data_IF_316425250021
#
_entry.id   IF_316425250021
#
_cell.length_a   1.000
_cell.length_b   1.000
_cell.length_c   1.000
_cell.angle_alpha   90.00
_cell.angle_beta   90.00
_cell.angle_gamma   90.00
#
_symmetry.space_group_name_H-M   'P 1'
#
loop_
_entity.id
_entity.type
_entity.pdbx_description
1 polymer ?
#
# COMPACT_ATOMS: atom_id res chain seq x y z
N UNK A 1 -31.81 -16.29 22.19
CA UNK A 1 -30.81 -17.33 21.92
C UNK A 1 -31.09 -17.79 19.94
N UNK A 2 -30.26 -17.51 19.28
CA UNK A 2 -30.28 -17.36 18.56
C UNK A 2 -29.35 -18.73 17.34
N UNK A 3 -30.31 -19.59 17.42
CA UNK A 3 -29.11 -20.82 16.41
C UNK A 3 -29.21 -20.64 14.91
N UNK A 4 -28.12 -20.19 14.49
CA UNK A 4 -28.01 -20.17 13.31
C UNK A 4 -27.45 -21.60 13.06
N UNK A 5 -28.23 -22.46 12.23
CA UNK A 5 -27.25 -23.01 11.52
C UNK A 5 -26.84 -22.85 10.55
N UNK A 6 -25.60 -22.64 10.08
CA UNK A 6 -24.63 -22.15 8.87
C UNK A 6 -23.76 -23.44 8.53
N UNK A 7 -23.79 -23.37 7.38
CA UNK A 7 -22.39 -24.37 6.26
C UNK A 7 -22.02 -25.17 7.25
N UNK A 8 -20.87 -24.15 7.94
CA UNK A 8 -20.09 -24.64 8.62
C UNK A 8 -19.94 -25.27 9.89
N UNK A 9 -21.27 -25.41 10.74
CA UNK A 9 -21.50 -26.02 11.95
C UNK A 9 -20.27 -27.47 11.71
N UNK A 10 -19.38 -27.77 12.36
CA UNK A 10 -18.52 -29.09 11.98
C UNK A 10 -19.64 -30.08 13.04
N UNK A 11 -19.70 -31.45 12.52
CA UNK A 11 -20.20 -32.31 13.14
C UNK A 11 -19.55 -32.30 14.53
N UNK A 12 -18.06 -32.20 14.70
CA UNK A 12 -17.87 -31.84 16.23
C UNK A 12 -18.12 -31.00 16.85
N UNK A 13 -18.93 -29.76 16.55
CA UNK A 13 -19.81 -28.83 17.64
C UNK A 13 -21.42 -29.29 17.56
N UNK A 14 -21.72 -30.60 17.24
CA UNK A 14 -22.71 -30.66 17.33
C UNK A 14 -23.64 -30.95 18.74
N UNK A 15 -24.46 -30.37 19.39
CA UNK A 15 -24.65 -30.84 20.91
C UNK A 15 -24.14 -29.48 22.09
N UNK A 16 -23.21 -28.70 21.75
CA UNK A 16 -22.93 -27.70 22.23
C UNK A 16 -23.93 -26.41 21.84
N UNK A 17 -23.68 -25.49 22.91
CA UNK A 17 -24.83 -24.51 23.14
C UNK A 17 -23.36 -23.14 22.66
N UNK A 18 -24.00 -22.46 21.69
CA UNK A 18 -23.12 -20.97 21.03
C UNK A 18 -23.63 -20.34 21.92
N UNK A 19 -22.47 -18.89 22.39
CA UNK A 19 -22.48 -18.08 22.79
C UNK A 19 -22.33 -16.75 22.06
N UNK A 20 -23.02 -15.71 21.48
CA UNK A 20 -22.09 -14.90 20.75
C UNK A 20 -22.38 -13.64 21.19
N UNK A 21 -21.01 -13.13 21.91
CA UNK A 21 -20.94 -11.76 22.24
C UNK A 21 -20.22 -10.69 21.80
N UNK A 22 -20.51 -9.99 20.77
CA UNK A 22 -20.30 -9.22 20.39
C UNK A 22 -19.83 -8.04 20.47
N UNK A 23 -18.75 -7.25 20.56
CA UNK A 23 -18.28 -5.90 20.94
C UNK A 23 -19.13 -5.42 20.95
N UNK A 24 -20.27 -5.01 20.30
CA UNK A 24 -21.33 -3.84 20.02
C UNK A 24 -22.79 -4.94 19.92
N UNK A 25 -23.62 -4.16 21.21
CA UNK A 25 -24.72 -5.08 21.13
C UNK A 25 -25.79 -4.61 19.61
N UNK A 26 -27.32 -5.15 19.96
CA UNK A 26 -27.99 -4.53 19.04
C UNK A 26 -28.52 -3.27 18.98
N UNK A 27 -28.47 -2.81 20.13
CA UNK A 27 -28.58 -1.35 19.95
C UNK A 27 -27.77 -0.19 19.95
N UNK A 28 -26.11 -0.86 19.84
CA UNK A 28 -25.33 -0.45 19.28
C UNK A 28 -24.71 0.65 20.28
N UNK A 29 -24.63 0.10 21.56
CA UNK A 29 -24.12 -0.19 22.75
C UNK A 29 -23.04 -1.08 23.11
N UNK A 30 -21.92 -0.85 23.32
CA UNK A 30 -20.28 -1.64 23.73
C UNK A 30 -21.45 -2.33 24.71
N UNK A 31 -20.79 -4.09 24.38
CA UNK A 31 -20.92 -4.91 25.16
C UNK A 31 -20.40 -4.87 26.59
N UNK A 32 -19.10 -4.15 26.41
CA UNK A 32 -18.31 -4.10 27.56
C UNK A 32 -17.84 -2.66 27.94
N UNK A 33 -18.61 -2.10 28.41
CA UNK A 33 -18.25 -0.60 28.47
C UNK A 33 -16.92 -0.02 29.26
N UNK A 34 -17.17 -0.58 30.56
CA UNK A 34 -15.69 -0.59 31.21
C UNK A 34 -14.20 -0.72 30.53
N UNK A 35 -14.25 -1.75 29.66
CA UNK A 35 -13.29 -1.90 28.67
C UNK A 35 -12.81 -1.10 27.23
N UNK A 36 -14.24 -1.03 26.61
CA UNK A 36 -14.22 -0.57 25.04
C UNK A 36 -15.65 0.26 25.21
N UNK A 37 -14.49 1.83 25.43
CA UNK A 37 -15.43 2.81 25.16
C UNK A 37 -15.87 3.28 23.52
N UNK A 38 -17.22 3.63 23.20
CA UNK A 38 -17.31 3.95 21.48
C UNK A 38 -16.40 4.53 20.93
N UNK A 39 -15.92 5.29 21.91
CA UNK A 39 -14.67 5.90 20.76
C UNK A 39 -13.16 4.92 20.59
N UNK A 40 -13.09 4.16 21.68
CA UNK A 40 -12.06 2.55 21.80
C UNK A 40 -12.75 1.87 20.23
N UNK A 41 -13.98 1.58 20.40
CA UNK A 41 -14.60 0.70 19.28
C UNK A 41 -14.74 1.46 17.99
N UNK A 42 -14.89 2.46 17.29
CA UNK A 42 -14.45 3.24 16.67
C UNK A 42 -13.32 3.42 16.59
N UNK A 43 -12.28 3.85 16.92
CA UNK A 43 -10.68 3.33 16.58
C UNK A 43 -10.23 2.24 16.19
N UNK A 44 -10.56 1.05 16.87
CA UNK A 44 -10.57 -0.42 16.34
C UNK A 44 -11.02 -0.42 15.07
N UNK A 45 -12.20 -0.06 14.89
CA UNK A 45 -12.60 -0.17 13.53
C UNK A 45 -11.85 0.07 11.98
N UNK A 46 -11.33 1.21 12.86
CA UNK A 46 -10.68 2.30 11.47
C UNK A 46 -9.17 1.54 11.38
N UNK A 47 -9.07 1.12 12.38
CA UNK A 47 -7.40 0.04 12.49
C UNK A 47 -7.46 -0.70 11.89
N UNK A 48 -8.56 -2.04 12.39
CA UNK A 48 -8.44 -3.45 11.45
C UNK A 48 -8.78 -3.45 10.24
N UNK A 49 -10.13 -2.47 9.96
CA UNK A 49 -11.42 -2.28 8.85
C UNK A 49 -11.97 -2.99 8.92
N UNK A 50 -13.30 -2.33 7.98
CA UNK A 50 -14.71 -2.98 8.63
C UNK A 50 -15.01 -4.59 7.99
N UNK A 51 -14.19 -5.35 7.42
CA UNK A 51 -14.32 -6.85 7.20
C UNK A 51 -13.59 -7.63 8.34
N UNK A 52 -12.34 -6.93 9.05
CA UNK A 52 -12.00 -7.86 10.27
C UNK A 52 -12.40 -7.50 11.61
N UNK A 53 -13.14 -6.24 11.65
CA UNK A 53 -14.05 -5.76 12.48
C UNK A 53 -15.68 -6.98 12.92
N UNK A 54 -15.93 -6.83 11.71
CA UNK A 54 -16.90 -7.54 11.26
C UNK A 54 -16.78 -8.92 12.04
N UNK A 55 -15.74 -9.72 11.65
CA UNK A 55 -15.35 -11.01 11.64
C UNK A 55 -15.16 -11.40 12.88
N UNK A 56 -14.10 -10.66 13.49
CA UNK A 56 -13.66 -10.96 14.87
C UNK A 56 -14.47 -10.00 16.03
N UNK A 57 -15.17 -8.79 15.89
CA UNK A 57 -15.35 -8.18 16.94
C UNK A 57 -16.37 -8.10 16.87
N UNK A 58 -17.51 -8.53 15.84
CA UNK A 58 -19.03 -8.15 15.59
C UNK A 58 -19.41 -10.02 15.72
N UNK A 59 -18.35 -11.03 15.06
CA UNK A 59 -18.83 -12.10 15.30
C UNK A 59 -19.64 -12.52 13.98
N UNK A 60 -19.59 -11.61 12.89
CA UNK A 60 -20.56 -11.96 11.76
C UNK A 60 -19.37 -12.58 10.84
N UNK A 61 -20.05 -13.49 10.56
CA UNK A 61 -19.51 -14.40 9.24
C UNK A 61 -19.88 -13.40 7.61
N UNK A 62 -18.86 -12.55 7.25
CA UNK A 62 -18.52 -11.66 5.92
C UNK A 62 -18.61 -12.89 4.96
N UNK A 63 -20.05 -12.89 4.41
CA UNK A 63 -19.63 -13.66 3.17
C UNK A 63 -19.07 -13.35 1.57
N UNK A 64 -18.13 -13.83 1.01
CA UNK A 64 -17.60 -13.63 0.13
C UNK A 64 -18.19 -12.58 -1.46
N UNK A 65 -19.48 -12.74 -1.28
CA UNK A 65 -20.41 -12.24 -2.47
C UNK A 65 -20.16 -11.20 -2.75
N UNK A 66 -19.16 -10.24 -2.23
CA UNK A 66 -18.68 -9.24 -3.11
C UNK A 66 -17.03 -8.66 -2.94
N UNK A 67 -16.59 -8.19 -3.78
CA UNK A 67 -15.23 -7.83 -4.10
C UNK A 67 -14.54 -7.40 -2.87
N UNK A 68 -13.71 -8.11 -2.69
CA UNK A 68 -12.86 -8.11 -1.16
C UNK A 68 -12.09 -6.02 -0.94
N UNK A 69 -12.17 -5.97 -2.29
CA UNK A 69 -11.04 -4.71 -2.36
C UNK A 69 -12.56 -3.61 -3.82
N UNK A 70 -13.64 -3.09 -2.77
CA UNK A 70 -14.34 -2.72 -3.99
C UNK A 70 -13.51 -0.94 -4.15
N UNK A 71 -13.45 -0.80 -5.78
CA UNK A 71 -13.12 0.69 -6.08
C UNK A 71 -13.99 1.48 -5.85
N UNK A 72 -15.13 0.85 -5.84
CA UNK A 72 -16.05 2.22 -5.33
C UNK A 72 -15.72 3.15 -4.04
N UNK A 73 -14.85 2.67 -2.86
CA UNK A 73 -14.24 3.37 -1.89
C UNK A 73 -13.49 3.63 -2.01
N UNK A 74 -12.83 3.94 -3.37
CA UNK A 74 -11.54 4.89 -3.66
C UNK A 74 -11.80 6.21 -3.77
N UNK A 75 -11.02 6.89 -3.65
CA UNK A 75 -11.47 8.79 -4.13
C UNK A 75 -10.12 9.10 -4.92
N UNK A 76 -11.06 9.61 -5.99
CA UNK A 76 -10.28 9.99 -7.31
C UNK A 76 -9.77 11.43 -7.02
N UNK A 77 -8.60 11.75 -7.56
CA UNK A 77 -7.77 13.28 -7.89
C UNK A 77 -7.00 13.60 -8.90
N UNK A 78 -6.81 14.94 -9.05
CA UNK A 78 -6.08 15.01 -10.10
C UNK A 78 -5.10 16.33 -10.10
N UNK A 79 -4.63 16.28 -9.06
CA UNK A 79 -4.03 17.57 -8.31
C UNK A 79 -2.07 16.93 -8.48
N UNK A 80 -1.32 17.40 -9.03
CA UNK A 80 0.17 16.80 -9.12
C UNK A 80 1.05 17.63 -7.46
N UNK A 81 1.53 16.87 -7.26
CA UNK A 81 2.37 17.40 -5.98
C UNK A 81 3.12 18.38 -6.09
N UNK A 82 2.51 19.42 -5.80
CA UNK A 82 3.90 20.95 -4.93
C UNK A 82 4.75 20.27 -3.73
N UNK A 83 6.27 20.30 -4.70
CA UNK A 83 7.02 20.27 -4.16
C UNK A 83 7.45 21.39 -3.17
N UNK A 84 7.03 22.64 -3.76
CA UNK A 84 7.52 23.84 -2.51
C UNK A 84 6.82 23.84 -1.54
N UNK A 85 5.34 23.63 -1.72
CA UNK A 85 4.15 23.82 -0.68
C UNK A 85 4.17 22.28 0.29
N UNK A 86 5.17 21.38 -0.40
CA UNK A 86 4.50 20.25 0.19
C UNK A 86 3.27 19.56 0.32
N UNK A 87 2.33 19.58 -0.63
CA UNK A 87 0.98 19.66 -0.78
C UNK A 87 0.48 18.77 -2.17
N UNK A 88 -0.71 18.48 -1.68
CA UNK A 88 -1.32 17.36 -3.02
C UNK A 88 -3.01 18.56 -2.86
N UNK A 89 -3.39 19.27 -3.84
CA UNK A 89 -4.52 20.28 -3.02
C UNK A 89 -4.59 20.78 -1.96
N UNK A 90 -5.54 20.50 -1.40
CA UNK A 90 -5.65 21.15 -0.33
C UNK A 90 -4.63 20.13 1.24
N UNK A 91 -4.45 19.20 0.79
CA UNK A 91 -3.97 18.16 1.43
C UNK A 91 -2.16 18.69 1.92
N UNK A 92 -1.62 18.23 3.32
CA UNK A 92 -0.37 18.42 3.58
C UNK A 92 0.56 17.11 3.75
N UNK A 93 1.07 17.07 2.24
CA UNK A 93 1.99 15.47 2.25
C UNK A 93 3.50 15.80 3.46
N UNK A 94 2.83 14.87 4.24
CA UNK A 94 4.17 14.73 5.02
C UNK A 94 5.50 13.55 5.32
N UNK A 95 5.18 12.51 4.25
CA UNK A 95 6.01 11.29 3.57
C UNK A 95 5.35 11.25 2.15
N UNK A 96 6.58 10.73 1.47
CA UNK A 96 6.94 9.94 -0.03
C UNK A 96 7.48 8.31 0.17
N UNK A 97 6.87 7.68 -0.70
CA UNK A 97 7.50 6.34 -0.73
C UNK A 97 7.60 5.95 -2.19
N UNK A 98 8.50 5.60 -2.79
CA UNK A 98 8.48 5.20 -4.41
C UNK A 98 9.15 3.74 -3.58
N UNK A 99 8.06 2.41 -4.36
CA UNK A 99 7.96 0.97 -4.28
C UNK A 99 8.43 0.32 -5.43
N UNK A 100 9.13 -0.32 -5.56
CA UNK A 100 9.13 -1.79 -6.77
C UNK A 100 8.87 -2.99 -6.04
N UNK A 101 7.99 -3.97 -6.72
CA UNK A 101 7.70 -5.37 -6.00
C UNK A 101 8.34 -5.71 -7.81
N UNK A 102 9.42 -6.21 -8.08
CA UNK A 102 10.40 -6.66 -9.17
C UNK A 102 9.63 -7.97 -9.73
N UNK A 103 9.38 -8.06 -10.55
CA UNK A 103 9.23 -9.89 -11.44
C UNK A 103 9.68 -9.65 -12.77
N UNK A 104 9.88 -11.16 -14.06
CA UNK A 104 10.16 -10.96 -14.79
C UNK A 104 9.85 -9.88 -15.95
N UNK A 105 8.69 -9.51 -15.90
CA UNK A 105 8.17 -8.84 -16.34
C UNK A 105 7.53 -8.61 -18.05
N UNK A 106 7.41 -10.86 -18.06
CA UNK A 106 7.19 -11.13 -19.20
C UNK A 106 5.84 -11.35 -19.52
N UNK A 107 5.30 -10.94 -20.35
CA UNK A 107 3.65 -11.08 -20.65
C UNK A 107 2.82 -12.12 -19.83
N UNK A 108 3.51 -13.63 -20.49
CA UNK A 108 3.28 -14.52 -19.88
C UNK A 108 3.00 -14.45 -18.29
N UNK A 109 4.16 -13.99 -17.03
CA UNK A 109 3.90 -14.58 -15.87
C UNK A 109 3.86 -13.10 -15.24
N UNK A 110 3.40 -13.14 -14.32
CA UNK A 110 3.61 -11.78 -13.12
C UNK A 110 4.05 -10.55 -13.38
N UNK A 111 3.26 -9.77 -13.27
CA UNK A 111 3.75 -8.12 -14.10
C UNK A 111 4.66 -7.47 -13.00
N UNK A 112 5.55 -6.43 -13.40
CA UNK A 112 6.64 -5.95 -12.33
C UNK A 112 5.50 -4.50 -12.29
N UNK A 113 6.05 -4.02 -10.87
CA UNK A 113 5.11 -2.90 -10.88
C UNK A 113 5.84 -1.74 -9.68
N UNK A 114 5.96 -0.82 -10.04
CA UNK A 114 6.35 0.46 -9.19
C UNK A 114 5.67 1.39 -8.98
N UNK A 115 5.49 1.72 -7.52
CA UNK A 115 4.90 2.62 -7.10
C UNK A 115 4.93 4.10 -6.32
N UNK A 116 4.18 4.89 -7.00
CA UNK A 116 4.72 6.43 -6.01
C UNK A 116 3.78 6.53 -4.92
N UNK A 117 4.05 7.08 -3.84
CA UNK A 117 2.88 6.92 -2.99
C UNK A 117 3.34 7.83 -1.92
N UNK A 118 2.44 9.17 -1.87
CA UNK A 118 2.23 10.08 -0.88
C UNK A 118 1.65 9.81 0.40
N UNK A 119 1.65 10.53 1.72
CA UNK A 119 1.16 10.18 2.84
C UNK A 119 1.12 11.86 3.62
N UNK A 120 -0.26 12.30 4.31
CA UNK A 120 -0.05 12.47 5.52
C UNK A 120 -0.19 11.41 6.78
N UNK A 121 0.37 11.96 7.53
CA UNK A 121 0.46 11.54 8.29
C UNK A 121 -0.49 11.73 9.88
N UNK A 122 -0.62 13.26 9.82
CA UNK A 122 -1.75 13.96 10.19
C UNK A 122 -3.18 13.43 10.24
N UNK A 123 -3.42 13.30 9.17
CA UNK A 123 -4.93 12.57 8.39
C UNK A 123 -5.14 11.14 8.36
N UNK A 124 -3.38 10.50 8.31
CA UNK A 124 -3.98 9.24 7.85
C UNK A 124 -4.15 9.13 6.08
N UNK A 125 -4.25 9.91 5.56
CA UNK A 125 -4.13 10.09 4.07
C UNK A 125 -3.42 9.13 3.32
N UNK A 126 -3.47 8.28 2.47
CA UNK A 126 -2.36 7.58 1.61
C UNK A 126 -3.23 8.05 -0.09
N UNK A 127 -1.97 8.38 -0.53
CA UNK A 127 -2.28 9.00 -2.23
C UNK A 127 -1.66 7.89 -3.00
N UNK A 128 -1.92 7.13 -3.47
CA UNK A 128 -1.05 6.62 -4.62
C UNK A 128 -1.62 7.30 -6.10
N UNK A 129 -0.52 8.18 -6.30
CA UNK A 129 0.04 8.72 -7.07
C UNK A 129 0.21 8.25 -8.53
N UNK A 130 0.89 7.47 -8.43
CA UNK A 130 1.33 6.49 -9.59
C UNK A 130 1.56 5.25 -9.88
N UNK A 131 1.33 4.52 -10.83
CA UNK A 131 1.60 2.97 -10.96
C UNK A 131 2.26 2.68 -12.00
N UNK A 132 3.48 2.37 -11.99
CA UNK A 132 4.09 2.16 -13.36
C UNK A 132 4.56 0.97 -13.27
N UNK A 133 3.27 -0.44 -14.45
CA UNK A 133 3.51 -1.56 -14.67
C UNK A 133 5.01 -1.41 -15.76
N UNK A 134 5.62 -2.55 -15.24
CA UNK A 134 6.63 -2.66 -15.91
C UNK A 134 6.54 -3.72 -17.03
N UNK A 135 6.47 -3.59 -17.96
CA UNK A 135 6.62 -4.79 -19.10
C UNK A 135 7.82 -5.02 -19.69
N UNK A 136 8.63 -6.37 -20.00
CA UNK A 136 9.44 -6.18 -21.34
C UNK A 136 9.14 -7.42 -22.10
N UNK A 137 9.91 -6.80 -23.65
CA UNK A 137 9.87 -7.82 -24.80
C UNK A 137 10.25 -8.95 -24.66
N UNK A 138 9.53 -9.99 -25.06
CA UNK A 138 10.30 -11.37 -24.75
C UNK A 138 11.30 -11.83 -25.87
N UNK A 139 12.10 -10.11 -26.50
CA UNK A 139 12.87 -10.33 -27.54
C UNK A 139 14.18 -9.77 -26.00
N UNK A 140 13.73 -9.28 -25.42
CA UNK A 140 14.80 -8.72 -24.70
C UNK A 140 15.75 -9.67 -23.56
N UNK A 141 16.97 -9.67 -23.78
CA UNK A 141 18.32 -10.08 -23.51
C UNK A 141 18.59 -9.84 -22.04
N UNK A 142 18.28 -8.53 -22.13
CA UNK A 142 18.43 -8.12 -20.03
C UNK A 142 17.35 -7.40 -19.34
N UNK A 143 16.37 -8.65 -18.74
CA UNK A 143 14.95 -7.90 -18.86
C UNK A 143 14.98 -7.01 -17.68
N UNK A 144 15.78 -7.43 -16.79
CA UNK A 144 15.73 -6.87 -15.35
C UNK A 144 16.59 -5.21 -15.90
N UNK A 145 18.01 -5.27 -16.11
CA UNK A 145 18.15 -4.08 -17.04
C UNK A 145 17.58 -3.25 -17.44
N UNK A 146 16.68 -3.82 -18.27
CA UNK A 146 15.51 -2.45 -19.06
C UNK A 146 14.59 -2.51 -18.55
N UNK A 147 14.21 -3.05 -16.87
CA UNK A 147 13.46 -2.42 -16.16
C UNK A 147 13.71 -1.32 -14.96
N UNK A 148 15.51 -1.64 -14.63
CA UNK A 148 15.84 -0.35 -13.95
C UNK A 148 15.94 0.44 -14.58
N UNK A 149 16.34 0.43 -15.98
CA UNK A 149 16.56 1.85 -16.96
C UNK A 149 14.81 2.67 -16.93
N UNK A 150 13.90 1.72 -16.98
CA UNK A 150 12.94 2.43 -17.08
C UNK A 150 12.21 2.93 -15.66
N UNK A 151 12.55 2.35 -14.91
CA UNK A 151 12.25 2.72 -13.29
C UNK A 151 13.24 4.08 -12.94
N UNK A 152 14.55 4.27 -13.78
CA UNK A 152 15.40 5.56 -13.66
C UNK A 152 14.68 6.69 -14.09
N UNK A 153 14.04 5.90 -15.29
CA UNK A 153 13.55 7.17 -16.20
C UNK A 153 12.10 7.94 -15.44
N UNK A 154 11.42 6.78 -14.94
CA UNK A 154 9.71 7.51 -13.72
C UNK A 154 10.68 8.38 -12.74
N UNK A 155 11.84 7.60 -12.19
CA UNK A 155 12.60 8.42 -10.90
C UNK A 155 13.37 9.67 -11.21
N UNK A 156 13.48 10.16 -12.36
CA UNK A 156 14.14 11.17 -13.30
C UNK A 156 12.93 12.25 -13.22
N UNK A 157 12.02 11.61 -14.27
CA UNK A 157 10.86 12.93 -14.30
C UNK A 157 10.07 13.30 -13.34
N UNK A 158 10.16 12.80 -12.31
CA UNK A 158 9.60 13.02 -10.65
C UNK A 158 10.33 13.60 -9.98
N UNK A 159 12.10 13.63 -10.44
CA UNK A 159 12.55 14.40 -9.22
C UNK A 159 13.07 13.36 -8.29
N UNK A 160 12.64 12.37 -8.52
CA UNK A 160 13.02 11.61 -6.99
C UNK A 160 14.44 10.72 -7.16
N UNK A 161 15.20 10.77 -6.04
CA UNK A 161 16.72 9.86 -5.39
C UNK A 161 16.21 8.56 -4.74
N UNK A 162 15.49 8.25 -4.15
CA UNK A 162 15.19 6.81 -3.19
C UNK A 162 14.05 5.93 -3.75
N UNK A 163 14.42 4.96 -3.42
CA UNK A 163 13.68 3.41 -4.04
C UNK A 163 13.57 2.30 -3.36
N UNK A 164 12.45 1.84 -2.67
CA UNK A 164 12.58 0.93 -1.79
C UNK A 164 12.36 -0.08 -2.91
N UNK A 165 13.25 -1.24 -3.40
CA UNK A 165 12.88 -2.42 -4.09
C UNK A 165 12.91 -4.11 -3.22
N UNK A 166 11.61 -3.93 -3.36
CA UNK A 166 11.56 -6.19 -2.65
C UNK A 166 12.58 -7.02 -2.97
N UNK A 167 13.30 -7.43 -2.29
CA UNK A 167 14.54 -8.27 -2.58
C UNK A 167 14.07 -10.24 -2.58
N UNK A 168 13.04 -10.35 -2.75
CA UNK A 168 12.24 -11.87 -2.20
C UNK A 168 12.96 -12.19 -4.25
N UNK A 169 12.76 -13.53 -4.09
CA UNK A 169 13.18 -13.80 -5.70
C UNK A 169 14.52 -13.53 -6.17
N UNK A 170 13.55 -13.35 -7.66
CA UNK A 170 14.33 -12.81 -8.36
C UNK A 170 15.11 -11.23 -8.22
N UNK A 171 14.45 -10.46 -6.97
CA UNK A 171 14.70 -8.88 -6.69
C UNK A 171 16.56 -8.61 -5.60
N UNK A 172 16.64 -10.44 -5.77
CA UNK A 172 17.76 -10.21 -4.54
C UNK A 172 18.91 -9.45 -5.06
N UNK A 173 19.58 -9.58 -6.55
CA UNK A 173 20.62 -8.36 -7.48
C UNK A 173 19.81 -7.57 -7.92
N UNK A 174 18.76 -7.11 -7.81
CA UNK A 174 18.12 -5.91 -8.58
C UNK A 174 18.71 -4.36 -7.82
N UNK A 175 18.96 -4.20 -6.49
CA UNK A 175 19.78 -3.17 -6.01
C UNK A 175 21.08 -3.06 -6.44
N UNK A 176 21.60 -4.05 -6.86
CA UNK A 176 23.04 -3.70 -7.42
C UNK A 176 23.39 -3.36 -8.72
N UNK A 177 22.31 -4.01 -9.68
CA UNK A 177 22.06 -3.43 -11.12
C UNK A 177 21.13 -2.30 -11.11
N UNK A 178 20.74 -1.92 -10.44
CA UNK A 178 19.79 -0.80 -10.13
C UNK A 178 20.72 0.81 -10.07
N UNK A 179 22.11 0.16 -8.94
CA UNK A 179 23.43 1.08 -8.60
C UNK A 179 23.93 1.11 -10.06
N UNK A 180 24.19 0.38 -10.80
CA UNK A 180 25.21 0.40 -11.94
C UNK A 180 24.24 1.14 -12.68
N UNK A 181 23.22 0.75 -13.62
CA UNK A 181 22.61 1.51 -14.15
C UNK A 181 22.43 2.93 -13.48
N UNK A 182 21.82 3.63 -12.71
CA UNK A 182 22.25 4.69 -12.54
C UNK A 182 23.36 5.23 -12.25
N UNK A 183 24.54 5.15 -12.07
CA UNK A 183 25.94 5.45 -11.80
C UNK A 183 26.35 5.32 -13.61
N UNK A 184 25.96 4.54 -14.76
CA UNK A 184 26.23 4.79 -15.93
C UNK A 184 25.39 5.65 -16.50
N UNK A 185 24.06 6.36 -15.64
CA UNK A 185 23.27 7.50 -16.13
C UNK A 185 24.03 8.71 -15.33
N UNK A 186 25.14 8.91 -14.60
CA UNK A 186 25.73 9.83 -13.80
C UNK A 186 24.41 10.07 -12.68
N UNK A 187 23.48 9.07 -12.19
CA UNK A 187 22.30 9.44 -11.55
C UNK A 187 23.11 8.92 -9.88
N UNK A 188 22.72 9.63 -8.85
CA UNK A 188 23.14 9.55 -7.72
C UNK A 188 21.47 8.81 -7.04
N UNK A 189 21.21 7.87 -6.64
CA UNK A 189 20.54 7.16 -6.08
C UNK A 189 20.68 6.61 -4.53
N UNK A 190 19.45 6.68 -4.12
CA UNK A 190 19.70 5.59 -2.77
C UNK A 190 18.89 4.67 -3.04
N UNK A 191 19.19 3.30 -2.61
CA UNK A 191 18.25 1.82 -3.29
C UNK A 191 18.42 1.52 -1.63
N UNK A 192 17.00 1.17 -0.80
CA UNK A 192 16.97 0.76 0.11
C UNK A 192 15.97 -1.19 -0.55
N UNK A 193 16.68 -2.10 0.54
CA UNK A 193 16.30 -3.11 0.13
C UNK A 193 15.29 -3.53 1.07
N UNK A 194 14.05 -4.35 0.63
CA UNK A 194 12.99 -4.53 1.31
C UNK A 194 12.80 -5.71 1.44
N UNK A 195 12.29 -7.11 2.80
CA UNK A 195 12.37 -7.93 2.46
C UNK A 195 10.93 -8.74 2.98
N UNK A 196 10.25 -9.14 2.28
CA UNK A 196 8.62 -9.18 2.87
C UNK A 196 8.53 -10.94 2.95
N UNK A 197 8.16 -11.14 4.34
CA UNK A 197 7.98 -12.59 5.17
C UNK A 197 6.74 -12.90 4.95
N UNK A 198 5.20 -11.84 5.07
CA UNK A 198 4.33 -12.58 4.71
C UNK A 198 3.18 -13.04 3.87
N UNK A 199 2.24 -13.30 3.85
CA UNK A 199 1.76 -13.83 2.69
C UNK A 199 0.99 -12.49 1.59
N UNK A 200 1.09 -12.62 0.67
CA UNK A 200 0.87 -12.11 -0.14
C UNK A 200 -0.93 -11.44 -0.35
N UNK A 201 -1.94 -12.23 -0.13
CA UNK A 201 -2.82 -11.98 0.57
C UNK A 201 -3.45 -11.11 1.47
N UNK A 202 -2.59 -11.82 2.68
CA UNK A 202 -3.00 -10.79 3.95
C UNK A 202 -2.05 -9.43 3.92
N UNK A 203 -1.01 -9.15 3.01
CA UNK A 203 -0.22 -7.96 3.24
C UNK A 203 -1.40 -7.31 2.16
N UNK A 204 -1.84 -7.48 1.14
CA UNK A 204 -2.62 -6.69 0.40
C UNK A 204 -4.01 -6.46 1.30
N UNK A 205 -4.88 -7.38 2.02
CA UNK A 205 -5.80 -6.99 2.99
C UNK A 205 -5.62 -6.33 3.80
N UNK A 206 -4.70 -6.40 4.46
CA UNK A 206 -4.03 -5.71 5.73
C UNK A 206 -3.71 -4.12 5.59
N UNK A 207 -3.72 -4.12 4.34
CA UNK A 207 -2.37 -2.47 3.79
C UNK A 207 -3.79 -1.85 2.95
N UNK A 208 -4.73 -2.13 2.18
CA UNK A 208 -5.74 -1.58 1.50
C UNK A 208 -6.77 -1.63 2.46
N UNK A 209 -7.27 -2.92 3.21
CA UNK A 209 -9.07 -2.56 2.92
C UNK A 209 -9.24 -1.37 4.22
N UNK A 210 -8.22 -1.37 5.38
CA UNK A 210 -8.75 -0.15 6.39
C UNK A 210 -8.84 1.15 5.86
N UNK A 211 -7.95 1.27 4.77
CA UNK A 211 -7.66 2.93 4.20
C UNK A 211 -9.04 3.00 3.38
N UNK A 212 -9.21 1.52 2.12
CA UNK A 212 -10.47 1.79 1.58
C UNK A 212 -11.63 1.88 2.30
N UNK A 213 -12.10 1.22 3.17
CA UNK A 213 -13.17 1.24 4.11
C UNK A 213 -13.79 2.63 4.72
N UNK A 214 -12.34 2.94 5.02
CA UNK A 214 -12.29 4.44 6.29
C UNK A 214 -12.43 5.79 5.09
N UNK A 215 -12.36 5.37 3.67
CA UNK A 215 -12.34 6.55 2.78
C UNK A 215 -11.13 7.55 2.70
N UNK A 216 -9.70 6.53 3.35
CA UNK A 216 -8.94 7.21 3.49
C UNK A 216 -7.65 6.88 2.08
N UNK A 217 -8.02 6.32 1.50
CA UNK A 217 -6.88 6.11 -0.19
C UNK A 217 -8.00 6.66 -1.02
N UNK A 218 -6.23 7.61 -1.71
CA UNK A 218 -6.52 8.45 -2.82
C UNK A 218 -5.93 7.98 -3.93
N UNK A 219 -6.31 7.87 -4.82
CA UNK A 219 -5.83 7.15 -6.23
C UNK A 219 -5.88 8.54 -7.46
N UNK A 220 -4.69 8.75 -8.19
CA UNK A 220 -4.50 9.62 -9.03
C UNK A 220 -5.35 9.54 -10.26
N UNK A 221 -5.97 10.17 -10.72
CA UNK A 221 -7.23 9.77 -11.90
C UNK A 221 -6.56 9.14 -13.27
N UNK A 222 -5.23 10.00 -13.54
CA UNK A 222 -4.41 8.69 -14.25
C UNK A 222 -4.03 7.35 -14.67
N UNK A 223 -4.18 6.55 -13.05
CA UNK A 223 -4.34 5.25 -12.93
C UNK A 223 -5.29 4.45 -13.34
N UNK A 224 -6.75 5.22 -13.69
CA UNK A 224 -7.60 4.60 -13.91
C UNK A 224 -7.47 3.82 -15.25
N UNK A 225 -6.37 4.83 -16.20
CA UNK A 225 -5.80 3.85 -17.61
C UNK A 225 -4.99 2.27 -17.46
N UNK A 226 -4.94 2.31 -15.87
CA UNK A 226 -4.13 1.21 -15.23
C UNK A 226 -4.63 -0.12 -15.09
N UNK A 227 -3.77 -1.25 -14.99
CA UNK A 227 -4.71 -2.75 -14.98
C UNK A 227 -5.17 -2.07 -13.03
N UNK A 228 -4.89 -1.31 -12.25
CA UNK A 228 -5.05 -1.60 -10.68
C UNK A 228 -6.88 -1.55 -10.34
N UNK A 229 -7.51 -1.15 -11.25
CA UNK A 229 -8.96 -0.90 -11.12
C UNK A 229 -9.37 -2.71 -11.23
N UNK A 230 -9.15 -3.47 -12.35
CA UNK A 230 -9.50 -4.54 -12.62
C UNK A 230 -9.08 -5.15 -11.55
N UNK A 231 -7.42 -5.34 -11.45
CA UNK A 231 -7.36 -5.95 -10.73
C UNK A 231 -7.88 -6.17 -8.71
N UNK A 232 -8.81 -4.64 -8.39
CA UNK A 232 -9.10 -5.16 -7.59
C UNK A 232 -10.64 -5.39 -7.46
N UNK A 233 -10.99 -5.49 -8.62
CA UNK A 233 -12.42 -5.94 -9.00
C UNK A 233 -12.09 -7.66 -8.97
N UNK A 234 -10.97 -8.62 -9.59
CA UNK A 234 -10.82 -9.71 -9.57
C UNK A 234 -10.03 -10.05 -8.34
N UNK A 235 -9.36 -9.63 -7.63
CA UNK A 235 -8.60 -9.95 -6.28
C UNK A 235 -9.42 -10.67 -5.46
N UNK A 236 -8.77 -11.87 -4.87
CA UNK A 236 -9.62 -12.35 -3.73
C UNK A 236 -8.47 -13.15 -3.02
N UNK A 237 -8.67 -13.13 -1.66
CA UNK A 237 -7.63 -13.40 -0.89
C UNK A 237 -7.34 -14.99 -0.78
N UNK A 238 -8.05 -15.85 -1.38
CA UNK A 238 -8.02 -17.35 -1.96
C UNK A 238 -7.16 -17.96 -3.20
N UNK A 239 -7.06 -17.07 -3.99
CA UNK A 239 -6.46 -16.91 -5.47
C UNK A 239 -7.20 -17.69 -6.55
N UNK A 240 -8.35 -17.57 -5.54
CA UNK A 240 -9.73 -17.89 -7.22
C UNK A 240 -10.05 -16.89 -7.61
N UNK A 241 -9.22 -16.99 -8.97
CA UNK A 241 -9.87 -15.98 -9.91
C UNK A 241 -8.66 -16.20 -11.33
N UNK A 242 -7.68 -16.20 -10.28
CA UNK A 242 -6.20 -16.20 -11.60
C UNK A 242 -5.76 -14.51 -12.32
N UNK A 243 -6.74 -13.56 -11.77
CA UNK A 243 -5.79 -12.39 -12.16
C UNK A 243 -5.01 -11.91 -11.34
N UNK A 244 -4.45 -10.98 -12.24
CA UNK A 244 -2.89 -10.60 -11.68
C UNK A 244 -3.15 -9.60 -11.01
N UNK A 245 -2.31 -9.01 -9.72
CA UNK A 245 -2.40 -8.63 -8.34
C UNK A 245 -1.09 -7.70 -8.01
N UNK A 246 -0.68 -7.30 -9.24
CA UNK A 246 1.38 -6.98 -8.89
C UNK A 246 0.69 -5.32 -8.66
N UNK A 247 0.10 -4.53 -9.24
CA UNK A 247 -0.18 -3.23 -8.70
C UNK A 247 -0.50 -3.22 -6.98
N UNK A 248 -1.58 -4.12 -6.77
CA UNK A 248 -2.33 -4.36 -5.38
C UNK A 248 -1.08 -4.31 -4.38
N UNK A 249 -0.37 -5.73 -5.13
CA UNK A 249 1.18 -5.93 -4.01
C UNK A 249 2.28 -4.46 -3.89
N UNK A 250 2.33 -4.21 -5.06
CA UNK A 250 3.62 -2.71 -4.80
C UNK A 250 2.91 -1.61 -3.71
N UNK A 251 1.24 -1.77 -4.24
CA UNK A 251 0.41 -0.81 -3.05
C UNK A 251 1.18 -0.98 -1.60
N UNK A 252 0.44 -2.47 -1.37
CA UNK A 252 0.79 -2.82 -0.10
C UNK A 252 2.18 -2.58 0.05
N UNK A 253 2.62 -3.13 -0.36
CA UNK A 253 4.35 -3.54 -0.08
C UNK A 253 5.08 -1.26 0.20
N UNK A 254 4.50 -0.67 -0.38
CA UNK A 254 4.65 0.43 -0.30
C UNK A 254 4.51 0.91 0.84
N UNK A 255 2.65 0.71 1.39
CA UNK A 255 2.18 1.12 2.24
C UNK A 255 2.65 0.71 3.50
N UNK A 256 3.00 -0.32 3.68
CA UNK A 256 4.07 -1.10 4.59
C UNK A 256 5.67 -0.29 5.20
N UNK A 257 5.89 0.63 4.10
CA UNK A 257 7.07 1.21 4.72
C UNK A 257 7.26 2.67 5.37
N UNK A 258 8.29 2.76 6.02
CA UNK A 258 8.50 4.07 6.87
C UNK A 258 8.87 5.26 5.51
N UNK A 259 7.70 6.03 5.74
CA UNK A 259 7.79 7.36 4.37
C UNK A 259 8.89 7.77 4.59
N UNK A 260 9.69 8.46 3.47
CA UNK A 260 10.85 9.82 3.15
C UNK A 260 9.73 10.72 4.26
N UNK A 261 10.60 11.55 4.63
CA UNK A 261 9.92 12.94 5.38
C UNK A 261 10.23 13.91 4.23
N UNK A 262 8.99 14.34 3.67
CA UNK A 262 9.21 15.52 2.58
C UNK A 262 8.53 17.07 3.41
N UNK A 263 9.12 18.17 3.32
CA UNK A 263 9.58 19.13 3.86
C UNK A 263 9.38 20.47 2.48
N UNK A 264 8.39 21.64 2.35
CA UNK A 264 8.54 22.66 1.62
C UNK A 264 10.20 22.83 1.22
N UNK A 265 10.09 22.83 -0.19
CA UNK A 265 11.56 23.32 -0.65
C UNK A 265 12.00 25.11 -0.21
N UNK A 266 12.69 25.33 0.29
CA UNK A 266 13.03 26.63 1.44
C UNK A 266 12.24 26.89 3.02
N UNK A 267 12.04 25.74 3.32
CA UNK A 267 12.07 25.87 5.00
C UNK A 267 13.42 25.45 5.63
N UNK A 268 13.57 26.41 5.50
CA UNK A 268 14.91 25.99 7.27
C UNK A 268 16.45 25.47 6.44
N UNK A 269 16.91 25.96 5.37
CA UNK A 269 18.59 26.09 5.45
C UNK A 269 18.71 26.57 6.48
N UNK A 270 19.14 26.64 7.58
CA UNK A 270 19.57 26.59 8.87
C UNK A 270 20.91 27.05 8.30
N UNK A 271 21.86 28.18 7.55
CA UNK A 271 23.20 27.90 7.51
C UNK A 271 23.29 28.88 8.76
N UNK A 272 24.43 27.40 9.15
CA UNK A 272 25.09 27.44 10.62
C UNK A 272 26.72 28.59 9.99
N UNK A 273 26.59 29.80 10.32
CA UNK A 273 28.17 30.38 10.07
C UNK A 273 29.10 29.52 11.05
N UNK A 274 29.93 28.99 10.52
CA UNK A 274 31.09 28.65 11.29
C UNK A 274 31.69 29.63 12.03
N UNK A 275 31.67 30.45 13.18
CA UNK A 275 32.93 31.26 13.51
C UNK A 275 34.00 30.77 12.90
N UNK A 276 34.91 30.65 12.35
CA UNK A 276 36.24 30.17 11.88
C UNK A 276 37.07 31.18 12.40
N UNK A 277 37.39 31.63 13.44
CA UNK A 277 38.26 32.42 14.05
C UNK A 277 39.81 31.62 14.22
N UNK A 278 40.10 31.67 13.00
CA UNK A 278 41.73 31.73 12.66
C UNK A 278 42.36 32.54 12.74
N UNK A 279 43.35 33.12 14.02
CA UNK A 279 43.91 34.17 13.94
C UNK A 279 45.47 32.84 13.85
N UNK A 280 46.40 33.60 12.89
CA UNK A 280 47.81 33.18 12.93
C UNK A 280 48.54 33.53 13.39
#
# INVERSE_FOLDING_TARGET
MVYEKNAFSTPFLSGYKVLKIPIVNACGDPAWPELFSHARIAQMRETVGHRHFSAQMMLNFVQPERAHLDPAGLRFYDEEFDAHRSKIGPHTITGMILYWDPSSGRRRHDASACVLLYRDDRTKYVFVHDVLYLTVPDTEKYPLSHQCESVLDFMRTRNLYRISIEVNGLGIGLPEIMRDCALRRGANIFVNRVKNTKSKSDRILNAIEPLLSTGRLYVHSRIQNTPLLAEMLGWSPTGVGGMHDDGLDAIAGAIAQTPIPVHPIGSGVKTYAANTNFSV
#
